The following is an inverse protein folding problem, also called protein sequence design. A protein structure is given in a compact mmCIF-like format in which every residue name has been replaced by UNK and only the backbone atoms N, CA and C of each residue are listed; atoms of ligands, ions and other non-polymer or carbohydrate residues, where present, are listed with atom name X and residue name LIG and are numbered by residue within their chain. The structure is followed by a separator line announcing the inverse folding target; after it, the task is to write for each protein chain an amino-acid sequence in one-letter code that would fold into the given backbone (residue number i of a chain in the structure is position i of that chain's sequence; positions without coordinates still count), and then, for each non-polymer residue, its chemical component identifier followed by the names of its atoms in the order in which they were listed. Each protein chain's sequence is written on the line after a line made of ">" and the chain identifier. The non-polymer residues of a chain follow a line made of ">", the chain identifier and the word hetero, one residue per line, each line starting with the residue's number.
data_IF_929745097814
#
_entry.id   IF_929745097814
#
_cell.length_a   1.000
_cell.length_b   1.000
_cell.length_c   1.000
_cell.angle_alpha   90.00
_cell.angle_beta   90.00
_cell.angle_gamma   90.00
#
_symmetry.space_group_name_H-M   'P 1'
#
loop_
_entity.id
_entity.type
_entity.pdbx_description
1 polymer ?
#
# COMPACT_ATOMS: atom_id res chain seq x y z
N UNK A 1 40.77 72.33 31.75
CA UNK A 1 39.48 72.71 32.38
C UNK A 1 38.53 73.12 31.57
N UNK A 2 37.31 72.68 32.22
CA UNK A 2 36.13 72.11 30.71
C UNK A 2 36.13 70.85 30.93
N UNK A 3 35.29 69.56 31.14
CA UNK A 3 34.15 69.53 31.62
C UNK A 3 32.92 69.23 31.49
N UNK A 4 32.11 68.30 31.12
CA UNK A 4 31.15 67.62 31.48
C UNK A 4 30.80 66.92 29.69
N UNK A 5 29.75 65.67 29.74
CA UNK A 5 28.76 65.31 28.89
C UNK A 5 28.90 63.89 29.59
N UNK A 6 27.50 63.76 30.58
CA UNK A 6 26.17 63.66 30.15
C UNK A 6 26.02 61.75 30.63
N UNK A 7 25.19 61.62 31.42
CA UNK A 7 24.41 60.03 31.96
C UNK A 7 23.54 60.04 30.29
N UNK A 8 23.54 58.88 29.79
CA UNK A 8 22.12 58.03 29.52
C UNK A 8 22.13 57.05 29.51
N UNK A 9 21.37 56.08 30.72
CA UNK A 9 20.68 55.25 30.74
C UNK A 9 20.69 54.37 29.45
N UNK A 10 20.59 53.12 28.85
CA UNK A 10 19.88 52.55 28.45
C UNK A 10 19.74 50.65 28.35
N UNK A 11 19.30 50.54 29.18
CA UNK A 11 18.82 49.01 29.54
C UNK A 11 18.61 48.43 27.55
N UNK A 12 19.58 47.48 26.88
CA UNK A 12 18.48 46.95 26.24
C UNK A 12 17.86 45.69 26.81
N UNK A 13 16.51 45.40 26.51
CA UNK A 13 15.88 44.74 26.41
C UNK A 13 15.62 43.80 25.22
N UNK A 14 16.04 42.43 25.39
CA UNK A 14 15.63 42.01 23.71
C UNK A 14 14.38 41.40 23.73
N UNK A 15 13.97 42.52 22.45
CA UNK A 15 12.58 41.95 22.30
C UNK A 15 12.24 41.04 21.58
N UNK A 16 11.72 39.69 22.42
CA UNK A 16 11.56 38.43 21.86
C UNK A 16 10.21 38.62 21.28
N UNK A 17 10.46 38.34 20.05
CA UNK A 17 9.61 38.23 18.86
C UNK A 17 8.27 37.28 18.44
N UNK A 18 7.05 37.31 19.00
CA UNK A 18 6.56 35.99 18.31
C UNK A 18 6.43 35.75 17.12
N UNK A 19 7.07 34.55 17.11
CA UNK A 19 7.21 33.43 15.63
C UNK A 19 5.80 33.50 15.04
N UNK A 20 5.60 33.79 13.82
CA UNK A 20 4.25 33.77 12.93
C UNK A 20 3.73 32.20 13.52
N UNK A 21 1.97 32.00 13.65
CA UNK A 21 1.64 30.84 13.99
C UNK A 21 1.61 30.23 12.91
N UNK A 22 1.81 28.69 12.69
CA UNK A 22 1.21 27.53 11.69
C UNK A 22 -0.24 28.13 11.30
N UNK A 23 -0.04 28.37 9.88
CA UNK A 23 -1.35 28.84 9.28
C UNK A 23 -2.18 27.20 9.04
N UNK A 24 -2.85 26.92 10.09
CA UNK A 24 -3.60 25.59 9.89
C UNK A 24 -4.50 25.61 8.73
N UNK A 25 -4.45 25.62 6.91
CA UNK A 25 -5.12 25.54 6.20
C UNK A 25 -6.16 24.42 6.95
N UNK A 26 -7.78 24.58 6.29
CA UNK A 26 -9.22 23.83 6.71
C UNK A 26 -8.33 22.38 6.61
N UNK A 27 -8.83 21.32 7.05
CA UNK A 27 -8.22 19.72 6.54
C UNK A 27 -9.52 19.65 5.26
N UNK A 28 -8.77 19.38 3.97
CA UNK A 28 -9.53 19.08 2.58
C UNK A 28 -10.96 18.21 3.17
N UNK A 29 -12.19 18.16 1.94
CA UNK A 29 -13.04 17.07 3.03
C UNK A 29 -12.71 15.69 2.33
N UNK A 30 -13.02 14.71 3.04
CA UNK A 30 -12.89 13.51 2.70
C UNK A 30 -13.79 13.08 1.60
N UNK A 31 -12.96 12.16 0.89
CA UNK A 31 -13.35 11.40 -0.47
C UNK A 31 -13.63 10.03 -0.05
N UNK A 32 -15.17 9.47 -0.81
CA UNK A 32 -15.44 8.47 -0.49
C UNK A 32 -15.44 7.77 -1.84
N UNK A 33 -15.08 5.82 -2.13
CA UNK A 33 -15.35 5.32 -3.07
C UNK A 33 -15.99 4.32 -2.73
N UNK A 34 -16.76 3.81 -3.44
CA UNK A 34 -17.86 2.51 -2.91
C UNK A 34 -16.68 1.37 -3.98
N UNK A 35 -16.62 0.55 -3.09
CA UNK A 35 -15.57 -0.86 -3.21
C UNK A 35 -16.00 -2.23 -3.02
N UNK A 36 -15.99 -2.95 -3.76
CA UNK A 36 -16.63 -4.49 -4.17
C UNK A 36 -15.16 -5.50 -3.64
N UNK A 37 -15.54 -6.39 -2.90
CA UNK A 37 -13.90 -6.97 -2.59
C UNK A 37 -14.44 -8.85 -1.92
N UNK A 38 -13.62 -9.40 -1.42
CA UNK A 38 -13.35 -10.42 -1.13
C UNK A 38 -12.67 -10.48 0.06
N UNK A 39 -13.06 -10.66 1.44
CA UNK A 39 -12.39 -10.86 2.68
C UNK A 39 -11.40 -12.16 2.42
N UNK A 40 -10.38 -12.14 3.05
CA UNK A 40 -8.91 -12.58 2.77
C UNK A 40 -8.88 -13.31 4.10
N UNK A 41 -8.65 -12.52 5.41
CA UNK A 41 -8.31 -12.28 6.59
C UNK A 41 -8.83 -11.08 7.01
N UNK A 42 -9.44 -11.72 8.44
CA UNK A 42 -9.65 -11.02 9.60
C UNK A 42 -8.48 -10.85 10.51
N UNK A 43 -7.79 -9.82 10.92
CA UNK A 43 -6.74 -9.60 11.55
C UNK A 43 -7.31 -9.62 13.31
N UNK A 44 -6.42 -10.11 14.19
CA UNK A 44 -6.59 -10.56 15.62
C UNK A 44 -7.19 -9.30 16.67
N UNK A 45 -6.23 -7.71 16.00
CA UNK A 45 -7.09 -7.05 16.57
C UNK A 45 -8.21 -5.79 16.55
N UNK A 46 -9.04 -6.85 15.55
CA UNK A 46 -10.33 -6.56 15.79
C UNK A 46 -10.64 -4.86 14.25
N UNK A 47 -9.68 -4.66 14.03
CA UNK A 47 -10.12 -3.08 13.70
C UNK A 47 -9.19 -3.49 12.10
N UNK A 48 -8.11 -4.68 11.53
CA UNK A 48 -8.11 -4.65 9.81
C UNK A 48 -8.29 -5.64 9.56
N UNK A 49 -8.79 -5.40 7.95
CA UNK A 49 -9.48 -6.46 7.75
C UNK A 49 -8.68 -6.51 6.09
N UNK A 50 -8.25 -8.00 5.85
CA UNK A 50 -7.68 -7.98 4.16
C UNK A 50 -8.45 -8.33 3.83
N UNK A 51 -8.66 -7.71 2.62
CA UNK A 51 -9.38 -7.34 1.36
C UNK A 51 -8.64 -7.52 0.28
N UNK A 52 -9.11 -8.74 -0.81
CA UNK A 52 -9.01 -8.65 -1.91
C UNK A 52 -10.23 -7.74 -2.75
N UNK A 53 -9.68 -6.48 -3.05
CA UNK A 53 -11.15 -5.57 -3.43
C UNK A 53 -10.65 -5.84 -5.34
N UNK A 54 -11.41 -5.25 -5.51
CA UNK A 54 -12.07 -4.97 -7.36
C UNK A 54 -11.38 -3.08 -7.20
N UNK A 55 -11.00 -3.16 -8.88
CA UNK A 55 -10.74 -2.02 -9.75
C UNK A 55 -11.59 -1.04 -9.00
N UNK A 56 -11.08 0.18 -8.02
CA UNK A 56 -11.72 1.46 -7.71
C UNK A 56 -11.53 2.65 -8.72
N UNK A 57 -12.59 2.69 -9.45
CA UNK A 57 -12.19 3.38 -10.53
C UNK A 57 -11.68 5.15 -10.05
N UNK A 58 -10.76 5.87 -10.65
CA UNK A 58 -9.89 6.58 -10.20
C UNK A 58 -9.60 7.02 -8.93
N UNK A 59 -9.33 5.96 -7.99
CA UNK A 59 -8.40 5.82 -7.06
C UNK A 59 -7.05 4.82 -7.42
N UNK A 60 -7.25 3.23 -7.30
CA UNK A 60 -6.73 2.40 -7.13
C UNK A 60 -7.60 0.99 -8.04
N UNK A 61 -6.49 0.39 -8.56
CA UNK A 61 -6.85 -0.89 -8.97
C UNK A 61 -6.92 -2.63 -8.38
N UNK A 62 -6.99 -3.56 -8.18
CA UNK A 62 -7.75 -4.51 -7.82
C UNK A 62 -6.58 -4.96 -7.07
N UNK A 63 -6.61 -5.71 -6.23
CA UNK A 63 -5.47 -5.80 -5.03
C UNK A 63 -6.02 -6.13 -3.67
N UNK A 64 -4.68 -7.20 -3.14
CA UNK A 64 -4.73 -7.26 -1.76
C UNK A 64 -4.14 -6.83 -0.55
N UNK A 65 -5.04 -6.16 0.36
CA UNK A 65 -4.59 -4.96 0.94
C UNK A 65 -5.20 -5.28 2.51
N UNK A 66 -4.44 -5.04 3.72
CA UNK A 66 -4.99 -4.74 4.97
C UNK A 66 -6.09 -3.27 4.99
N UNK A 67 -7.17 -3.08 4.97
CA UNK A 67 -7.97 -1.90 5.80
C UNK A 67 -8.22 -1.32 7.04
N UNK A 68 -7.97 -0.37 7.97
CA UNK A 68 -8.31 -0.75 8.31
C UNK A 68 -9.92 0.22 8.63
N UNK A 69 -10.66 -0.13 10.16
CA UNK A 69 -12.17 -0.01 10.45
C UNK A 69 -12.48 0.52 11.58
N UNK A 70 -13.04 2.02 11.65
CA UNK A 70 -13.18 2.62 12.80
C UNK A 70 -14.43 1.77 13.80
N UNK A 71 -15.54 1.35 13.29
CA UNK A 71 -15.92 0.55 14.46
C UNK A 71 -15.69 -1.52 14.36
N UNK A 72 -15.25 -1.71 14.93
CA UNK A 72 -14.89 -3.35 14.86
C UNK A 72 -16.65 -4.33 14.94
N UNK A 73 -17.63 -3.67 14.88
CA UNK A 73 -18.80 -4.26 15.22
C UNK A 73 -19.16 -4.34 13.00
N UNK A 74 -18.86 -3.38 12.42
CA UNK A 74 -18.80 -3.69 11.23
C UNK A 74 -18.04 -5.44 10.65
N UNK A 75 -16.96 -5.65 11.43
CA UNK A 75 -16.48 -6.76 11.12
C UNK A 75 -17.24 -7.91 11.47
N UNK A 76 -18.28 -8.02 12.60
CA UNK A 76 -18.93 -8.94 13.22
C UNK A 76 -19.80 -9.83 12.43
N UNK A 77 -19.17 -11.21 12.14
CA UNK A 77 -19.73 -11.92 11.35
C UNK A 77 -19.32 -12.08 10.01
N UNK A 78 -18.24 -11.76 9.95
CA UNK A 78 -17.58 -11.84 8.27
C UNK A 78 -16.62 -12.86 8.42
N UNK A 79 -16.64 -13.50 7.20
CA UNK A 79 -15.69 -14.71 7.56
C UNK A 79 -15.07 -14.36 6.37
N UNK A 80 -13.46 -15.22 6.79
CA UNK A 80 -12.67 -15.14 5.21
C UNK A 80 -12.94 -16.29 3.95
N UNK A 81 -13.47 -15.55 2.93
CA UNK A 81 -14.23 -16.06 1.54
C UNK A 81 -15.65 -15.30 1.12
N UNK A 82 -15.94 -14.20 1.93
CA UNK A 82 -17.14 -13.63 1.98
C UNK A 82 -17.08 -12.62 0.89
N UNK A 83 -17.60 -12.36 -0.17
CA UNK A 83 -18.19 -11.14 -0.69
C UNK A 83 -18.60 -9.88 -0.09
N UNK A 84 -17.90 -8.90 0.06
CA UNK A 84 -18.58 -7.67 0.51
C UNK A 84 -18.58 -6.45 -0.46
N UNK A 85 -19.71 -5.60 0.25
CA UNK A 85 -19.48 -4.10 -0.56
C UNK A 85 -19.15 -3.24 0.45
N UNK A 86 -18.30 -2.37 -0.01
CA UNK A 86 -17.80 -1.42 1.31
C UNK A 86 -17.76 -0.08 1.12
N UNK A 87 -17.72 0.97 1.83
CA UNK A 87 -17.35 2.22 1.46
C UNK A 87 -15.57 2.72 1.55
N UNK A 88 -14.79 2.96 1.20
CA UNK A 88 -13.62 3.27 1.66
C UNK A 88 -13.58 5.10 1.75
N UNK A 89 -13.15 5.50 2.83
CA UNK A 89 -12.82 6.59 3.27
C UNK A 89 -11.61 7.54 2.65
N UNK A 90 -11.35 8.35 2.62
CA UNK A 90 -9.75 8.51 2.57
C UNK A 90 -9.54 10.16 2.70
N UNK A 91 -9.14 10.67 3.48
CA UNK A 91 -8.74 11.98 4.30
C UNK A 91 -7.21 12.37 3.49
N UNK A 92 -6.63 13.18 3.62
CA UNK A 92 -4.93 13.95 3.51
C UNK A 92 -4.12 12.82 4.57
N UNK A 93 -4.35 12.03 5.55
CA UNK A 93 -3.58 11.94 6.59
C UNK A 93 -3.99 9.96 7.07
N UNK A 94 -4.90 9.92 6.61
CA UNK A 94 -5.55 8.07 6.86
C UNK A 94 -6.72 8.00 5.77
N UNK A 95 -6.73 6.60 6.15
CA UNK A 95 -8.47 5.88 4.90
C UNK A 95 -8.64 4.69 5.75
N UNK A 96 -9.79 4.48 5.61
CA UNK A 96 -10.52 3.33 6.30
C UNK A 96 -11.84 3.17 5.56
N UNK A 97 -12.13 1.91 5.80
CA UNK A 97 -13.80 1.39 5.77
C UNK A 97 -14.86 1.51 6.41
N UNK A 98 -16.20 2.00 5.93
CA UNK A 98 -16.85 1.64 6.42
C UNK A 98 -18.68 1.06 5.84
N UNK A 99 -19.64 1.39 6.20
CA UNK A 99 -20.78 0.90 5.57
C UNK A 99 -20.49 -0.83 4.85
N UNK A 100 -19.86 -2.16 5.65
CA UNK A 100 -19.16 -3.36 5.30
C UNK A 100 -20.52 -4.34 5.57
N UNK A 101 -20.80 -4.82 4.11
CA UNK A 101 -22.20 -5.61 4.08
C UNK A 101 -21.90 -6.94 3.34
N UNK A 102 -21.92 -7.80 3.48
CA UNK A 102 -22.18 -9.16 2.83
C UNK A 102 -22.79 -9.04 1.22
N UNK A 103 -22.64 -9.25 0.34
CA UNK A 103 -23.72 -9.51 -0.70
C UNK A 103 -23.74 -11.10 -1.22
N UNK A 104 -25.18 -11.20 -0.56
CA UNK A 104 -25.17 -12.67 -1.02
C UNK A 104 -24.95 -12.91 -2.54
N UNK A 105 -23.94 -14.12 -2.37
CA UNK A 105 -23.71 -14.55 -3.54
C UNK A 105 -24.90 -15.38 -4.49
N UNK A 106 -25.73 -14.63 -5.03
CA UNK A 106 -26.38 -14.57 -6.19
C UNK A 106 -25.52 -15.44 -7.51
N UNK A 107 -25.26 -16.69 -7.31
CA UNK A 107 -24.54 -17.72 -8.13
C UNK A 107 -24.65 -17.20 -9.30
N UNK A 108 -23.54 -16.81 -9.63
CA UNK A 108 -23.56 -16.98 -11.54
C UNK A 108 -23.08 -18.32 -11.75
N UNK A 109 -23.64 -19.21 -12.34
CA UNK A 109 -23.02 -20.30 -12.57
C UNK A 109 -21.50 -20.28 -12.88
N UNK A 110 -20.55 -21.22 -12.60
CA UNK A 110 -19.39 -20.71 -13.20
C UNK A 110 -19.20 -20.87 -14.67
N UNK A 111 -19.07 -20.09 -15.05
CA UNK A 111 -17.93 -20.34 -16.82
C UNK A 111 -17.33 -21.22 -16.21
N UNK A 112 -16.91 -22.46 -17.17
CA UNK A 112 -16.07 -23.44 -16.74
C UNK A 112 -14.79 -22.56 -16.58
N UNK A 113 -14.12 -22.15 -15.64
CA UNK A 113 -12.87 -21.45 -15.43
C UNK A 113 -11.95 -22.41 -16.25
N UNK A 114 -11.02 -21.98 -17.17
CA UNK A 114 -9.69 -22.72 -17.48
C UNK A 114 -8.70 -22.73 -16.69
N UNK A 115 -7.91 -24.22 -16.12
CA UNK A 115 -7.26 -24.25 -14.98
C UNK A 115 -6.70 -23.19 -15.17
N UNK A 116 -6.76 -22.72 -13.86
CA UNK A 116 -5.95 -21.38 -14.11
C UNK A 116 -4.25 -21.80 -14.10
N UNK A 117 -3.65 -21.11 -15.83
CA UNK A 117 -2.68 -21.08 -16.00
C UNK A 117 -1.84 -20.23 -14.73
N UNK A 118 -1.01 -20.66 -14.47
CA UNK A 118 0.16 -19.95 -13.76
C UNK A 118 0.48 -18.72 -14.88
N UNK A 119 0.01 -17.75 -13.67
CA UNK A 119 0.83 -15.94 -14.35
C UNK A 119 2.13 -16.25 -14.24
N UNK A 120 3.12 -17.17 -14.23
CA UNK A 120 4.11 -17.24 -14.46
C UNK A 120 4.46 -18.47 -15.64
N UNK A 121 5.01 -18.14 -16.76
CA UNK A 121 5.25 -18.91 -17.90
C UNK A 121 6.36 -19.51 -17.59
N UNK A 122 6.12 -21.43 -17.24
CA UNK A 122 7.12 -22.29 -17.02
C UNK A 122 8.12 -22.25 -18.04
N UNK A 123 8.95 -21.07 -18.39
CA UNK A 123 9.30 -21.66 -19.97
C UNK A 123 10.58 -22.93 -20.30
N UNK A 124 10.95 -23.58 -19.10
CA UNK A 124 12.03 -24.64 -18.67
C UNK A 124 11.88 -25.08 -17.40
N UNK A 125 11.30 -26.22 -17.15
CA UNK A 125 11.15 -27.10 -16.46
C UNK A 125 12.64 -27.82 -16.49
N UNK A 126 13.76 -26.96 -15.33
CA UNK A 126 15.02 -26.92 -14.93
C UNK A 126 14.57 -27.88 -13.86
N UNK A 127 15.08 -29.00 -13.86
CA UNK A 127 15.68 -29.68 -12.74
C UNK A 127 16.55 -29.13 -11.40
N UNK A 128 16.02 -29.15 -10.49
CA UNK A 128 17.16 -28.84 -9.29
C UNK A 128 18.00 -29.10 -9.32
N UNK A 129 19.15 -28.62 -9.45
CA UNK A 129 20.40 -29.51 -9.39
C UNK A 129 21.09 -29.33 -8.08
N UNK A 130 21.55 -30.09 -7.73
CA UNK A 130 22.12 -30.47 -5.99
C UNK A 130 23.77 -30.01 -6.33
N UNK A 131 24.41 -30.55 -4.61
CA UNK A 131 25.21 -29.36 -4.59
C UNK A 131 26.49 -30.90 -5.30
N UNK A 132 27.32 -29.95 -6.19
CA UNK A 132 28.24 -30.93 -6.61
C UNK A 132 27.76 -31.24 -8.19
N UNK A 133 26.67 -30.49 -8.70
CA UNK A 133 26.45 -31.08 -10.09
C UNK A 133 26.49 -30.13 -10.98
N UNK A 134 27.15 -30.38 -12.11
CA UNK A 134 27.74 -29.09 -13.26
C UNK A 134 26.56 -28.86 -13.68
N UNK A 135 27.18 -27.10 -13.76
CA UNK A 135 26.31 -26.64 -13.90
C UNK A 135 25.75 -26.25 -15.87
N UNK A 136 24.52 -26.63 -16.12
CA UNK A 136 24.47 -26.93 -17.56
C UNK A 136 24.70 -25.46 -18.26
N UNK A 137 25.26 -25.54 -19.30
CA UNK A 137 25.76 -24.56 -20.30
C UNK A 137 23.99 -23.68 -20.64
N UNK A 138 24.29 -22.45 -20.33
CA UNK A 138 22.84 -21.49 -20.49
C UNK A 138 23.55 -20.18 -21.34
N UNK A 139 22.02 -20.13 -22.37
CA UNK A 139 22.46 -19.04 -22.97
C UNK A 139 22.11 -17.59 -22.68
N UNK A 140 22.68 -16.75 -22.85
CA UNK A 140 22.12 -15.08 -22.30
C UNK A 140 22.27 -14.13 -23.23
N UNK A 141 21.58 -13.39 -22.99
CA UNK A 141 22.20 -12.06 -23.99
C UNK A 141 22.43 -10.86 -23.44
N UNK A 142 23.98 -10.24 -23.25
CA UNK A 142 24.41 -9.30 -22.63
C UNK A 142 24.07 -7.67 -22.73
N UNK A 143 23.99 -6.93 -21.93
CA UNK A 143 23.55 -5.47 -22.55
C UNK A 143 23.84 -4.76 -23.75
N UNK A 144 25.09 -5.68 -24.62
CA UNK A 144 25.11 -5.26 -25.96
C UNK A 144 24.12 -5.99 -27.48
N UNK A 145 23.45 -6.81 -26.72
CA UNK A 145 22.94 -7.52 -27.50
C UNK A 145 23.50 -8.87 -27.92
N UNK A 146 24.91 -9.16 -27.61
CA UNK A 146 25.44 -10.40 -27.66
C UNK A 146 25.19 -11.12 -26.85
N UNK A 147 24.97 -12.69 -27.54
CA UNK A 147 24.59 -13.65 -26.98
C UNK A 147 26.04 -14.21 -26.51
N UNK A 148 25.92 -14.75 -24.95
CA UNK A 148 26.74 -15.20 -24.38
C UNK A 148 26.61 -16.35 -23.47
N UNK A 149 27.86 -17.25 -23.45
CA UNK A 149 27.43 -18.51 -22.90
C UNK A 149 28.30 -19.01 -21.30
N UNK A 150 27.22 -19.36 -20.36
CA UNK A 150 28.14 -19.38 -19.10
C UNK A 150 29.10 -20.66 -19.37
N UNK A 151 29.38 -21.62 -20.43
CA UNK A 151 30.54 -22.37 -20.79
C UNK A 151 31.56 -20.80 -20.76
N UNK A 152 31.62 -20.15 -21.02
CA UNK A 152 32.57 -18.98 -21.20
C UNK A 152 33.09 -18.16 -20.10
N UNK A 153 32.51 -18.33 -18.96
CA UNK A 153 33.03 -17.68 -17.74
C UNK A 153 32.89 -18.39 -16.52
N UNK A 154 34.47 -19.26 -17.44
CA UNK A 154 34.52 -20.48 -15.75
C UNK A 154 35.83 -19.75 -14.98
N UNK A 155 35.17 -19.51 -13.58
CA UNK A 155 36.17 -18.99 -12.70
C UNK A 155 37.36 -20.25 -12.36
#
# INVERSE_FOLDING_TARGET
>A
MLGSCLLLLWACRPAVQPKPGISTAPPAPPRTYPARGVVKELKPDGQTVVIQHEAIPGYMEAMTMPFPVKDPKELAGLHPGDRVEFRLVVTTNEGWIDQIKPVAATAPTPPTAPPARPEWRVVRAVEPLKVGDVMPDYRFTNQLGQVVSLSEFRG
#
